data_IF_836777999485
#
_entry.id   IF_836777999485
#
_cell.length_a   1.000
_cell.length_b   1.000
_cell.length_c   1.000
_cell.angle_alpha   90.00
_cell.angle_beta   90.00
_cell.angle_gamma   90.00
#
_symmetry.space_group_name_H-M   'P 1'
#
loop_
_entity.id
_entity.type
_entity.pdbx_description
1 polymer ?
#
# COMPACT_ATOMS: atom_id res chain seq x y z
N UNK A 1 54.86 -28.64 -0.85
CA UNK A 1 53.02 -29.27 -1.83
C UNK A 1 52.46 -29.53 -0.74
N UNK A 2 52.41 -29.31 0.43
CA UNK A 2 51.60 -29.87 1.57
C UNK A 2 50.35 -28.44 1.97
N UNK A 3 50.72 -27.36 2.35
CA UNK A 3 49.92 -26.24 2.62
C UNK A 3 48.84 -25.48 2.07
N UNK A 4 49.40 -26.17 0.46
CA UNK A 4 47.88 -25.71 -0.77
C UNK A 4 46.92 -26.50 -0.61
N UNK A 5 46.59 -27.90 0.41
CA UNK A 5 45.92 -29.12 -0.16
C UNK A 5 44.54 -28.38 1.58
N UNK A 6 45.55 -27.90 2.82
CA UNK A 6 44.46 -27.70 4.07
C UNK A 6 43.77 -26.91 3.50
N UNK A 7 44.06 -25.64 2.73
CA UNK A 7 43.08 -24.54 2.34
C UNK A 7 41.86 -24.98 1.91
N UNK A 8 42.10 -25.48 0.75
CA UNK A 8 40.80 -26.44 -0.08
C UNK A 8 39.89 -26.84 0.43
N UNK A 9 40.10 -27.85 1.53
CA UNK A 9 39.28 -28.44 2.42
C UNK A 9 38.55 -27.67 3.67
N UNK A 10 39.17 -26.36 4.23
CA UNK A 10 38.38 -25.57 4.62
C UNK A 10 37.28 -24.77 3.56
N UNK A 11 37.45 -24.52 2.73
CA UNK A 11 36.67 -23.64 1.84
C UNK A 11 35.29 -24.56 1.54
N UNK A 12 35.08 -25.72 1.68
CA UNK A 12 33.66 -26.41 1.26
C UNK A 12 33.13 -26.77 2.51
N UNK A 13 32.93 -26.50 3.88
CA UNK A 13 32.40 -26.30 4.76
C UNK A 13 31.43 -25.40 5.07
N UNK A 14 31.90 -24.16 4.43
CA UNK A 14 30.43 -23.02 5.13
C UNK A 14 29.40 -23.01 3.84
N UNK A 15 29.06 -24.17 3.17
CA UNK A 15 27.63 -23.92 2.57
C UNK A 15 26.77 -23.46 3.85
N UNK A 16 26.51 -22.19 3.46
CA UNK A 16 25.62 -21.42 4.28
C UNK A 16 24.68 -21.96 4.47
N UNK A 17 23.84 -22.59 5.37
CA UNK A 17 22.87 -22.95 5.62
C UNK A 17 21.87 -21.78 5.50
N UNK A 18 21.62 -21.23 4.49
CA UNK A 18 20.26 -20.52 3.84
C UNK A 18 19.17 -21.58 4.39
N UNK A 19 18.98 -21.98 5.75
CA UNK A 19 17.19 -21.92 5.92
C UNK A 19 16.44 -21.05 5.22
N UNK A 20 16.00 -21.86 3.92
CA UNK A 20 14.82 -21.01 3.14
C UNK A 20 14.11 -20.47 4.39
N UNK A 21 13.84 -19.19 4.92
CA UNK A 21 12.92 -19.02 5.89
C UNK A 21 11.49 -19.41 5.30
N UNK A 22 10.62 -20.40 5.86
CA UNK A 22 9.52 -21.48 5.64
C UNK A 22 8.65 -20.25 5.60
N UNK A 23 8.08 -19.63 4.60
CA UNK A 23 7.24 -18.31 4.67
C UNK A 23 5.87 -19.06 4.97
N UNK A 24 5.45 -19.68 5.32
CA UNK A 24 4.44 -20.71 5.73
C UNK A 24 4.56 -21.86 6.60
N UNK A 25 3.08 -22.44 6.95
CA UNK A 25 3.17 -23.54 7.42
C UNK A 25 1.84 -24.51 7.02
N UNK A 26 2.01 -25.99 7.16
CA UNK A 26 1.11 -26.40 7.22
C UNK A 26 -0.45 -26.19 8.35
N UNK A 27 -1.53 -25.90 8.17
CA UNK A 27 -1.89 -25.80 9.72
C UNK A 27 -2.88 -26.95 9.62
N UNK A 28 -2.38 -27.58 10.16
CA UNK A 28 -2.84 -29.35 11.42
C UNK A 28 -3.89 -28.93 12.42
N UNK A 29 -4.25 -28.17 13.17
CA UNK A 29 -5.12 -27.76 14.10
C UNK A 29 -6.45 -27.62 13.38
N UNK A 30 -6.34 -26.70 12.16
CA UNK A 30 -7.70 -26.40 11.46
C UNK A 30 -7.55 -27.41 10.07
N UNK A 31 -7.39 -28.38 10.44
CA UNK A 31 -7.40 -29.40 9.29
C UNK A 31 -8.57 -29.94 9.41
N UNK A 32 -9.47 -30.24 8.19
CA UNK A 32 -10.92 -31.18 8.24
C UNK A 32 -10.73 -32.37 8.00
N UNK A 33 -11.31 -33.13 8.57
CA UNK A 33 -11.02 -34.47 8.08
C UNK A 33 -12.79 -34.98 8.48
N UNK A 34 -13.36 -35.67 7.24
CA UNK A 34 -14.94 -35.81 8.09
C UNK A 34 -15.54 -37.27 7.20
N UNK A 35 -15.64 -38.10 7.59
CA UNK A 35 -16.29 -39.04 6.77
C UNK A 35 -17.54 -39.39 6.74
N UNK A 36 -18.34 -39.98 6.27
CA UNK A 36 -19.84 -40.34 5.68
C UNK A 36 -19.80 -40.85 4.67
N UNK A 37 -21.37 -41.88 4.93
CA UNK A 37 -21.77 -42.84 3.99
C UNK A 37 -22.53 -42.37 3.02
N UNK A 38 -22.49 -42.87 2.10
CA UNK A 38 -23.47 -42.72 0.51
C UNK A 38 -23.50 -43.33 0.14
N UNK A 39 -25.23 -43.32 -0.15
CA UNK A 39 -26.39 -44.45 -0.85
C UNK A 39 -25.35 -44.63 -2.32
N UNK A 40 -25.71 -45.64 -3.19
CA UNK A 40 -25.56 -45.86 -4.43
C UNK A 40 -26.24 -44.76 -5.38
N UNK A 41 -25.92 -44.10 -6.02
CA UNK A 41 -26.22 -43.20 -7.09
C UNK A 41 -26.36 -41.38 -6.27
N UNK A 42 -26.42 -42.08 -5.34
CA UNK A 42 -26.90 -40.20 -4.16
C UNK A 42 -26.10 -39.46 -4.48
N UNK A 43 -26.17 -37.95 -4.24
CA UNK A 43 -25.35 -37.19 -4.21
C UNK A 43 -25.38 -36.44 -2.78
N UNK A 44 -24.21 -35.95 -2.21
CA UNK A 44 -23.92 -35.22 -0.82
C UNK A 44 -22.92 -34.24 -1.26
N UNK A 45 -22.95 -32.93 -0.43
CA UNK A 45 -21.92 -32.42 -0.05
C UNK A 45 -20.93 -32.00 1.37
N UNK A 46 -20.11 -31.89 1.05
CA UNK A 46 -18.98 -31.98 2.62
C UNK A 46 -18.73 -30.53 2.82
N UNK A 47 -18.78 -29.64 3.45
CA UNK A 47 -18.05 -28.42 3.83
C UNK A 47 -16.85 -28.32 4.44
N UNK A 48 -15.88 -27.88 4.21
CA UNK A 48 -14.59 -27.98 5.38
C UNK A 48 -14.86 -27.03 6.50
N UNK A 49 -13.96 -27.10 7.27
CA UNK A 49 -13.87 -25.65 8.69
C UNK A 49 -13.16 -25.13 8.09
N UNK A 50 -13.58 -23.83 8.70
CA UNK A 50 -13.27 -22.57 7.91
C UNK A 50 -11.54 -22.28 7.81
N UNK A 51 -10.85 -22.13 6.17
CA UNK A 51 -9.87 -21.91 5.78
C UNK A 51 -9.24 -20.60 6.81
N UNK A 52 -8.31 -21.05 7.52
CA UNK A 52 -7.73 -19.93 8.05
C UNK A 52 -7.09 -18.20 6.92
N UNK A 53 -7.10 -17.29 6.96
CA UNK A 53 -6.23 -15.97 7.13
C UNK A 53 -5.38 -16.33 6.24
N UNK A 54 -5.06 -16.04 5.37
CA UNK A 54 -3.21 -16.34 4.57
C UNK A 54 -3.26 -17.33 4.34
N UNK A 55 -4.32 -18.01 4.18
CA UNK A 55 -4.18 -19.50 3.46
C UNK A 55 -4.11 -19.22 2.01
N UNK A 56 -2.88 -19.77 1.40
CA UNK A 56 -2.45 -19.27 -0.17
C UNK A 56 -2.46 -21.11 -0.38
N UNK A 57 -2.23 -22.11 -0.23
CA UNK A 57 -2.82 -23.69 -0.58
C UNK A 57 -3.58 -24.07 0.39
N UNK A 58 -4.03 -25.31 -0.45
CA UNK A 58 -4.68 -26.17 0.90
C UNK A 58 -3.81 -27.80 -0.03
N UNK A 59 -3.84 -28.89 0.70
CA UNK A 59 -3.70 -30.19 0.41
C UNK A 59 -4.92 -30.98 0.75
N UNK A 60 -5.54 -31.72 -0.21
CA UNK A 60 -6.73 -32.48 -0.27
C UNK A 60 -6.62 -33.79 -0.64
N UNK A 61 -7.44 -34.82 0.41
CA UNK A 61 -6.99 -36.05 -0.08
C UNK A 61 -8.48 -36.50 0.14
N UNK A 62 -8.95 -37.57 -0.86
CA UNK A 62 -10.42 -37.93 -0.78
C UNK A 62 -9.60 -39.74 -0.79
N UNK A 63 -10.78 -40.68 -0.16
CA UNK A 63 -10.44 -41.99 0.06
C UNK A 63 -11.69 -42.67 0.23
N UNK A 64 -12.25 -43.34 -0.93
CA UNK A 64 -13.65 -43.84 -1.03
C UNK A 64 -13.50 -45.60 -0.23
N UNK A 65 -13.95 -45.85 0.85
CA UNK A 65 -14.15 -46.79 1.52
C UNK A 65 -15.23 -47.76 1.77
N UNK A 66 -14.93 -49.05 1.55
CA UNK A 66 -16.12 -49.56 2.07
C UNK A 66 -16.71 -49.66 3.85
N UNK A 67 -18.17 -49.49 4.36
CA UNK A 67 -18.59 -48.55 5.17
C UNK A 67 -18.18 -49.56 6.85
N UNK A 68 -17.50 -50.60 6.62
CA UNK A 68 -16.42 -51.33 7.54
C UNK A 68 -15.22 -51.07 7.56
N UNK A 69 -14.72 -50.31 5.97
CA UNK A 69 -12.96 -49.97 6.49
C UNK A 69 -12.63 -48.77 7.34
N UNK A 70 -11.61 -48.79 7.85
CA UNK A 70 -11.07 -47.74 8.23
C UNK A 70 -9.52 -47.46 7.71
N UNK A 71 -9.47 -46.08 7.78
CA UNK A 71 -8.14 -45.51 7.25
C UNK A 71 -7.15 -45.86 8.66
N UNK A 72 -6.23 -46.21 7.15
CA UNK A 72 -4.63 -46.79 8.06
C UNK A 72 -4.13 -45.56 8.26
N UNK A 73 -4.13 -44.47 7.81
CA UNK A 73 -3.07 -42.99 8.29
C UNK A 73 -3.69 -42.20 7.50
N UNK A 74 -3.71 -40.73 8.52
CA UNK A 74 -4.29 -39.58 8.33
C UNK A 74 -3.32 -38.13 7.13
N UNK A 75 -3.91 -37.99 6.85
CA UNK A 75 -3.40 -36.62 5.77
C UNK A 75 -2.31 -36.05 6.63
N UNK A 76 -2.49 -35.45 7.84
CA UNK A 76 -2.05 -34.53 8.40
C UNK A 76 -0.85 -35.49 9.49
N UNK A 77 -0.89 -37.12 9.62
CA UNK A 77 0.19 -37.86 9.80
C UNK A 77 1.52 -37.92 8.68
N UNK A 78 0.90 -37.90 7.36
CA UNK A 78 1.75 -38.06 5.98
C UNK A 78 2.53 -36.65 6.24
N UNK A 79 1.39 -35.65 6.13
CA UNK A 79 2.46 -34.15 5.85
C UNK A 79 3.00 -34.09 7.41
N UNK A 80 3.46 -34.75 8.47
CA UNK A 80 4.22 -34.56 9.41
C UNK A 80 5.62 -35.02 9.37
N UNK A 81 5.03 -36.25 8.07
CA UNK A 81 6.94 -37.30 7.58
C UNK A 81 7.39 -36.74 6.72
N UNK A 82 7.22 -35.73 6.29
CA UNK A 82 7.46 -34.81 5.13
C UNK A 82 8.57 -33.88 5.64
N UNK A 83 9.98 -34.00 5.45
CA UNK A 83 11.25 -32.94 6.10
C UNK A 83 11.10 -31.47 5.69
N UNK A 84 10.81 -31.34 4.51
CA UNK A 84 10.29 -29.95 3.88
C UNK A 84 9.01 -30.03 3.03
N UNK A 85 7.77 -28.78 3.52
CA UNK A 85 6.48 -28.60 2.53
C UNK A 85 6.68 -28.65 1.39
N UNK A 86 7.92 -27.86 0.79
CA UNK A 86 8.14 -28.10 -0.53
C UNK A 86 8.25 -29.20 -1.27
N UNK A 87 8.13 -30.37 -0.85
CA UNK A 87 8.39 -31.61 -1.46
C UNK A 87 6.80 -32.14 -2.19
N UNK A 88 5.85 -31.26 -1.14
CA UNK A 88 3.99 -31.19 -1.51
C UNK A 88 4.35 -30.64 -3.33
N UNK A 89 5.11 -29.16 -3.10
CA UNK A 89 4.84 -28.62 -4.08
C UNK A 89 5.67 -29.29 -5.80
N UNK A 90 6.25 -30.27 -5.66
CA UNK A 90 7.35 -30.88 -6.50
C UNK A 90 6.11 -31.75 -7.44
N UNK A 91 5.07 -31.02 -8.00
CA UNK A 91 3.90 -31.34 -9.11
C UNK A 91 3.19 -33.02 -9.01
N UNK A 92 3.15 -33.47 -10.23
CA UNK A 92 2.30 -34.87 -10.00
C UNK A 92 2.83 -35.90 -9.13
N UNK A 93 3.98 -35.93 -8.82
CA UNK A 93 4.91 -36.45 -8.40
C UNK A 93 4.98 -36.93 -6.65
N UNK A 94 4.24 -35.57 -5.98
CA UNK A 94 4.49 -35.35 -4.48
C UNK A 94 2.89 -35.95 -4.27
N UNK A 95 2.01 -35.63 -5.25
CA UNK A 95 0.18 -35.99 -5.01
C UNK A 95 0.38 -37.99 -4.26
N UNK A 96 1.43 -38.19 -5.08
CA UNK A 96 1.34 -40.15 -5.16
C UNK A 96 1.79 -40.27 -3.33
N UNK A 97 2.53 -39.42 -3.28
CA UNK A 97 2.88 -39.42 -1.46
C UNK A 97 1.79 -39.28 -0.93
N UNK A 98 0.86 -38.49 -1.50
CA UNK A 98 -0.33 -38.28 -0.65
C UNK A 98 -1.49 -38.98 0.04
N UNK A 99 -1.69 -40.16 -1.59
CA UNK A 99 -2.31 -40.72 -1.90
C UNK A 99 -2.78 -41.64 -0.70
N UNK A 100 -4.10 -42.65 -0.16
CA UNK A 100 -4.11 -43.58 0.45
C UNK A 100 -3.44 -44.83 -0.33
N UNK A 101 -2.87 -45.95 0.85
CA UNK A 101 -2.80 -47.13 -0.14
C UNK A 101 -3.62 -47.97 -0.21
N UNK A 102 -5.15 -47.99 0.24
CA UNK A 102 -6.24 -48.49 0.16
C UNK A 102 -6.57 -48.41 -0.99
N UNK A 103 -7.32 -49.17 -1.65
CA UNK A 103 -7.44 -49.63 -3.47
C UNK A 103 -9.20 -50.49 -2.93
N UNK A 104 -10.35 -50.03 -3.59
CA UNK A 104 -11.27 -50.38 -3.51
C UNK A 104 -11.90 -50.23 -4.82
N UNK A 105 -13.21 -50.93 -5.42
CA UNK A 105 -13.96 -50.83 -6.53
C UNK A 105 -15.14 -49.74 -6.48
N UNK A 106 -15.51 -48.71 -5.29
CA UNK A 106 -15.86 -47.86 -5.04
C UNK A 106 -15.77 -46.87 -6.07
N UNK A 107 -16.36 -45.74 -6.65
CA UNK A 107 -15.82 -44.88 -7.20
C UNK A 107 -16.90 -43.66 -7.41
N UNK A 108 -16.38 -42.78 -7.18
CA UNK A 108 -17.04 -41.15 -7.16
C UNK A 108 -16.73 -40.43 -7.96
N UNK A 109 -17.67 -39.27 -8.68
CA UNK A 109 -17.05 -38.29 -9.81
C UNK A 109 -17.42 -36.95 -8.20
N UNK A 110 -16.65 -36.10 -8.27
CA UNK A 110 -16.85 -34.93 -7.19
C UNK A 110 -16.22 -33.95 -8.05
N UNK A 111 -16.83 -32.62 -7.03
CA UNK A 111 -17.11 -31.19 -7.32
C UNK A 111 -16.41 -30.20 -6.49
N UNK A 112 -15.72 -29.29 -6.59
CA UNK A 112 -15.54 -28.20 -5.52
C UNK A 112 -16.11 -27.04 -5.72
N UNK A 113 -16.89 -26.61 -4.81
CA UNK A 113 -17.79 -24.68 -4.77
C UNK A 113 -17.06 -24.31 -3.66
N UNK A 114 -17.09 -22.68 -3.95
CA UNK A 114 -16.53 -21.83 -3.00
C UNK A 114 -18.10 -21.18 -2.42
N UNK A 115 -19.12 -21.42 -2.61
CA UNK A 115 -20.44 -21.11 -1.93
C UNK A 115 -21.20 -22.18 -1.52
N UNK A 116 -22.08 -21.75 -0.73
CA UNK A 116 -23.06 -22.86 -0.27
C UNK A 116 -24.58 -22.97 -1.13
N UNK A 117 -24.67 -21.78 -1.77
CA UNK A 117 -25.63 -21.74 -2.75
C UNK A 117 -25.31 -22.84 -3.90
N UNK A 118 -24.33 -22.81 -4.76
CA UNK A 118 -23.97 -23.59 -5.87
C UNK A 118 -23.45 -25.02 -5.48
N UNK A 119 -23.07 -25.07 -4.02
CA UNK A 119 -22.77 -26.31 -3.55
C UNK A 119 -24.28 -27.41 -3.20
N UNK A 120 -25.39 -26.51 -3.20
CA UNK A 120 -26.87 -26.98 -2.68
C UNK A 120 -27.56 -27.59 -3.94
N UNK A 121 -27.25 -26.60 -5.22
CA UNK A 121 -27.50 -26.86 -6.51
C UNK A 121 -27.33 -28.39 -7.05
N UNK A 122 -25.90 -27.83 -7.34
CA UNK A 122 -25.38 -29.47 -7.31
C UNK A 122 -26.05 -30.94 -6.96
N UNK A 123 -26.53 -30.70 -5.63
CA UNK A 123 -27.14 -32.03 -4.90
C UNK A 123 -28.61 -32.22 -5.63
N UNK A 124 -29.33 -30.92 -6.18
CA UNK A 124 -30.37 -31.23 -6.74
C UNK A 124 -30.07 -31.52 -8.48
N UNK A 125 -29.39 -30.95 -9.24
CA UNK A 125 -29.04 -31.26 -10.41
C UNK A 125 -27.94 -31.77 -10.98
N UNK A 126 -26.62 -31.98 -10.02
CA UNK A 126 -25.50 -32.66 -10.46
C UNK A 126 -24.65 -31.90 -11.52
N UNK A 127 -25.09 -30.73 -11.64
CA UNK A 127 -24.21 -29.48 -12.69
C UNK A 127 -23.05 -29.09 -11.80
N UNK A 128 -21.86 -28.96 -12.40
CA UNK A 128 -20.32 -28.60 -12.07
C UNK A 128 -20.22 -27.36 -13.13
N UNK A 129 -21.24 -26.59 -13.51
CA UNK A 129 -20.89 -25.14 -14.52
C UNK A 129 -20.62 -24.39 -13.15
N UNK A 130 -20.69 -24.62 -12.13
CA UNK A 130 -20.56 -22.94 -10.90
C UNK A 130 -19.43 -23.58 -10.19
N UNK A 131 -18.85 -25.20 -10.44
CA UNK A 131 -17.59 -25.40 -9.49
C UNK A 131 -16.60 -24.92 -10.05
N UNK A 132 -15.48 -24.39 -8.94
CA UNK A 132 -14.31 -23.65 -9.13
C UNK A 132 -13.33 -24.93 -9.54
N UNK A 133 -13.28 -26.22 -9.44
CA UNK A 133 -12.98 -27.46 -9.75
C UNK A 133 -13.88 -28.71 -9.91
N UNK A 134 -13.94 -29.33 -11.23
CA UNK A 134 -14.90 -30.85 -11.18
C UNK A 134 -13.57 -31.61 -11.88
N UNK A 135 -13.85 -32.95 -10.96
CA UNK A 135 -13.54 -34.71 -11.55
C UNK A 135 -14.41 -35.33 -12.04
N UNK A 136 -14.78 -35.36 -13.47
CA UNK A 136 -16.10 -35.75 -13.99
C UNK A 136 -15.63 -37.38 -14.02
N UNK A 137 -14.24 -38.06 -14.41
CA UNK A 137 -13.74 -39.50 -14.23
C UNK A 137 -13.82 -40.20 -12.65
N UNK A 138 -14.75 -40.95 -12.54
CA UNK A 138 -15.29 -41.22 -11.48
C UNK A 138 -14.00 -42.29 -11.47
N UNK A 139 -13.42 -41.74 -9.99
CA UNK A 139 -12.35 -42.60 -8.97
C UNK A 139 -12.80 -43.02 -7.48
N UNK A 140 -11.69 -43.65 -7.17
CA UNK A 140 -11.88 -44.65 -5.73
C UNK A 140 -11.06 -44.12 -4.70
N UNK A 141 -10.35 -42.86 -5.78
CA UNK A 141 -9.45 -42.43 -4.20
C UNK A 141 -8.83 -41.07 -5.22
N UNK A 142 -8.54 -40.02 -4.74
CA UNK A 142 -7.71 -39.20 -4.84
C UNK A 142 -7.07 -38.00 -4.10
N UNK A 143 -5.38 -37.38 -4.37
CA UNK A 143 -5.05 -36.21 -3.70
C UNK A 143 -4.74 -35.62 -4.61
N UNK A 144 -4.86 -33.74 -4.14
CA UNK A 144 -4.67 -32.79 -4.88
C UNK A 144 -4.04 -31.71 -4.41
N UNK A 145 -3.17 -30.76 -4.28
CA UNK A 145 -2.85 -29.12 -4.10
C UNK A 145 -3.32 -28.35 -4.99
N UNK A 146 -3.97 -27.55 -4.19
CA UNK A 146 -4.44 -26.27 -5.11
C UNK A 146 -3.29 -25.21 -4.52
N UNK A 147 -3.61 -24.05 -5.08
CA UNK A 147 -2.74 -23.30 -4.89
C UNK A 147 -3.46 -21.81 -5.45
N UNK A 148 -3.35 -20.42 -4.52
CA UNK A 148 -4.09 -19.39 -4.65
C UNK A 148 -3.76 -18.76 -6.29
N UNK A 149 -2.44 -19.34 -6.78
CA UNK A 149 -2.44 -18.98 -8.33
C UNK A 149 -2.35 -19.48 -9.29
N UNK A 150 -3.06 -20.90 -9.37
CA UNK A 150 -3.48 -21.95 -10.13
C UNK A 150 -4.69 -22.51 -9.68
N UNK A 151 -6.06 -21.90 -9.24
CA UNK A 151 -6.66 -22.55 -8.69
C UNK A 151 -7.74 -21.34 -8.36
N UNK A 152 -9.13 -21.66 -9.27
CA UNK A 152 -10.18 -20.37 -8.75
C UNK A 152 -10.89 -21.06 -7.08
N UNK A 153 -10.51 -22.29 -6.58
CA UNK A 153 -11.24 -22.49 -5.22
C UNK A 153 -10.39 -21.94 -3.99
N UNK A 154 -9.87 -20.92 -4.35
CA UNK A 154 -8.86 -20.50 -3.29
C UNK A 154 -9.03 -18.88 -3.89
N UNK A 155 -9.24 -17.90 -3.03
CA UNK A 155 -9.82 -16.53 -3.48
C UNK A 155 -9.92 -15.64 -2.04
N UNK A 156 -9.40 -13.99 -2.45
CA UNK A 156 -9.30 -13.74 -0.82
C UNK A 156 -10.28 -13.57 -0.31
N UNK A 157 -12.04 -14.16 -0.62
CA UNK A 157 -12.80 -13.97 0.01
C UNK A 157 -13.68 -15.50 0.28
N UNK A 158 -12.28 -16.43 -0.11
CA UNK A 158 -12.92 -18.01 -0.11
C UNK A 158 -12.46 -18.31 1.48
N UNK A 159 -13.45 -18.49 2.44
CA UNK A 159 -13.11 -19.28 3.73
C UNK A 159 -14.01 -20.96 3.76
N UNK A 160 -14.07 -21.10 2.89
CA UNK A 160 -14.40 -22.53 2.73
C UNK A 160 -14.62 -23.12 1.69
N UNK A 161 -14.77 -24.46 1.29
CA UNK A 161 -14.67 -25.15 0.56
C UNK A 161 -16.45 -26.00 0.96
N UNK A 162 -16.60 -26.66 -0.59
CA UNK A 162 -18.14 -27.48 -0.43
C UNK A 162 -17.91 -28.47 -1.47
N UNK A 163 -17.33 -29.99 -0.50
CA UNK A 163 -16.93 -30.93 -1.83
C UNK A 163 -18.65 -31.61 -2.04
N UNK A 164 -18.65 -31.59 -3.43
CA UNK A 164 -20.09 -32.32 -4.00
C UNK A 164 -19.26 -33.38 -4.47
N UNK A 165 -20.49 -34.48 -3.98
CA UNK A 165 -19.76 -36.25 -4.61
C UNK A 165 -21.06 -36.68 -5.07
N UNK A 166 -21.12 -37.38 -5.99
CA UNK A 166 -21.54 -38.20 -6.78
C UNK A 166 -21.43 -39.59 -6.90
N UNK A 167 -22.15 -40.82 -5.82
CA UNK A 167 -21.62 -41.96 -6.21
C UNK A 167 -22.11 -42.57 -7.18
N UNK A 168 -20.75 -43.58 -7.93
CA UNK A 168 -21.02 -44.09 -9.52
C UNK A 168 -21.61 -45.74 -8.86
N UNK A 169 -21.62 -46.14 -7.51
CA UNK A 169 -21.65 -47.35 -7.16
C UNK A 169 -23.13 -47.90 -7.78
N UNK A 170 -23.38 -49.38 -7.93
CA UNK A 170 -25.22 -49.48 -8.59
C UNK A 170 -25.96 -50.44 -7.67
N UNK A 171 -25.27 -50.62 -6.35
CA UNK A 171 -25.82 -50.97 -5.62
C UNK A 171 -25.55 -50.88 -3.71
N UNK A 172 -24.11 -50.97 -3.61
CA UNK A 172 -23.61 -51.06 -2.37
C UNK A 172 -23.31 -49.69 -1.96
N UNK A 173 -24.09 -48.65 -0.70
CA UNK A 173 -23.59 -48.03 -0.31
C UNK A 173 -21.73 -47.84 0.38
N UNK A 174 -21.06 -46.43 -0.03
CA UNK A 174 -19.29 -45.89 0.20
C UNK A 174 -19.37 -45.18 1.11
N UNK A 175 -18.46 -45.53 1.83
CA UNK A 175 -17.60 -44.54 2.79
C UNK A 175 -16.85 -43.29 2.54
N UNK A 176 -17.15 -42.35 2.06
CA UNK A 176 -15.94 -41.34 1.63
C UNK A 176 -15.61 -40.40 2.73
N UNK A 177 -14.36 -40.78 2.53
CA UNK A 177 -13.40 -39.72 3.57
C UNK A 177 -12.84 -38.64 2.99
N UNK A 178 -13.15 -37.74 3.69
CA UNK A 178 -12.28 -36.56 2.93
C UNK A 178 -11.17 -35.74 3.99
N UNK A 179 -10.19 -35.37 3.68
CA UNK A 179 -9.40 -34.52 4.67
C UNK A 179 -8.67 -33.17 3.97
N UNK A 180 -8.58 -32.34 4.47
CA UNK A 180 -8.67 -31.19 3.75
C UNK A 180 -7.06 -30.41 4.39
N UNK A 181 -5.99 -29.88 4.40
CA UNK A 181 -5.11 -29.22 5.10
C UNK A 181 -4.52 -27.93 4.54
N UNK A 182 -4.81 -26.57 5.27
CA UNK A 182 -4.40 -25.45 4.74
C UNK A 182 -3.28 -25.57 5.13
N UNK A 183 -2.43 -24.97 3.94
CA UNK A 183 -1.05 -23.79 3.94
C UNK A 183 -1.19 -22.50 4.43
N UNK A 184 -1.12 -21.82 5.49
CA UNK A 184 -0.64 -20.46 5.76
C UNK A 184 0.52 -19.88 5.86
N UNK A 185 0.22 -18.74 5.13
CA UNK A 185 1.26 -17.57 4.66
C UNK A 185 1.42 -17.10 6.06
N UNK A 186 2.78 -16.92 6.50
CA UNK A 186 2.87 -15.96 7.81
C UNK A 186 3.11 -14.65 7.62
N UNK A 187 3.04 -14.29 6.65
CA UNK A 187 2.97 -12.44 6.07
C UNK A 187 1.69 -12.33 6.07
N UNK A 188 0.81 -13.53 5.43
CA UNK A 188 -0.30 -12.73 4.14
C UNK A 188 -1.50 -13.59 6.14
N UNK A 189 -0.98 -14.46 6.56
CA UNK A 189 -2.28 -15.08 7.98
C UNK A 189 -2.07 -13.11 9.14
N UNK A 190 -1.88 -11.96 8.61
CA UNK A 190 -2.06 -10.97 9.43
C UNK A 190 -3.24 -10.61 8.79
N UNK A 191 -3.86 -10.67 7.78
CA UNK A 191 -4.75 -9.96 7.38
C UNK A 191 -4.57 -8.76 6.76
N UNK A 192 -3.82 -8.57 6.11
CA UNK A 192 -3.41 -7.44 5.21
C UNK A 192 -3.65 -7.70 3.67
N UNK A 193 -4.23 -7.60 3.03
CA UNK A 193 -5.42 -7.92 1.97
C UNK A 193 -5.16 -6.54 1.34
N UNK A 194 -5.39 -6.67 -0.27
CA UNK A 194 -5.36 -5.32 -1.24
C UNK A 194 -6.77 -4.64 -0.39
N UNK A 195 -7.67 -5.30 -0.26
CA UNK A 195 -9.18 -4.03 0.23
C UNK A 195 -8.90 -3.47 1.43
N UNK A 196 -7.81 -4.43 2.16
CA UNK A 196 -7.99 -3.53 3.95
C UNK A 196 -7.01 -3.10 3.86
N UNK A 197 -5.82 -2.94 3.19
CA UNK A 197 -4.79 -1.62 2.62
C UNK A 197 -5.55 -0.81 2.19
N UNK A 198 -6.33 -0.56 1.01
CA UNK A 198 -7.28 0.61 0.57
C UNK A 198 -7.83 0.80 1.62
N UNK A 199 -8.69 0.19 2.57
CA UNK A 199 -9.30 0.97 3.23
C UNK A 199 -8.10 2.08 4.28
N UNK A 200 -7.28 1.84 4.93
CA UNK A 200 -6.65 2.08 5.59
C UNK A 200 -5.79 3.67 4.89
N UNK A 201 -5.48 3.42 3.81
CA UNK A 201 -5.34 4.03 2.82
C UNK A 201 -6.16 5.74 2.40
N UNK A 202 -7.40 5.21 1.74
CA UNK A 202 -8.95 6.12 1.83
C UNK A 202 -8.90 6.53 2.89
N UNK A 203 -8.83 6.02 4.18
CA UNK A 203 -9.15 6.82 5.72
C UNK A 203 -8.11 8.08 5.84
N UNK A 204 -7.03 7.72 5.37
CA UNK A 204 -5.71 8.58 5.67
C UNK A 204 -5.68 9.73 4.94
N UNK A 205 -6.42 9.56 3.37
CA UNK A 205 -6.62 10.46 2.64
C UNK A 205 -7.57 11.73 3.06
N UNK A 206 -8.58 11.45 4.19
CA UNK A 206 -9.61 11.91 4.67
C UNK A 206 -8.79 12.93 5.66
N UNK A 207 -8.10 12.61 6.50
CA UNK A 207 -7.26 13.52 7.49
C UNK A 207 -6.83 14.41 6.76
N UNK A 208 -6.92 15.90 7.99
CA UNK A 208 -6.62 16.80 7.65
C UNK A 208 -5.19 17.70 7.15
N UNK A 209 -4.44 16.68 7.66
CA UNK A 209 -2.61 16.31 7.31
C UNK A 209 -2.72 15.97 5.99
N UNK A 210 -3.38 15.03 5.11
CA UNK A 210 -3.28 14.30 4.38
C UNK A 210 -3.58 15.81 3.22
N UNK A 211 -4.29 15.86 3.33
CA UNK A 211 -5.49 17.60 2.82
C UNK A 211 -5.23 18.16 2.49
N UNK A 212 -3.72 18.62 3.33
CA UNK A 212 -2.94 20.54 2.61
C UNK A 212 -1.82 19.50 2.00
N UNK A 213 -1.84 17.94 1.23
CA UNK A 213 -0.34 17.73 0.51
C UNK A 213 -1.33 17.90 -0.69
N UNK A 214 -0.84 18.03 -1.99
CA UNK A 214 -1.71 18.22 -3.42
C UNK A 214 -1.39 16.62 -3.49
N UNK A 215 -0.13 15.59 -3.24
CA UNK A 215 -0.01 14.53 -3.26
C UNK A 215 0.39 13.64 -1.14
N UNK A 216 -0.39 12.71 -1.10
CA UNK A 216 -0.98 12.50 -0.05
C UNK A 216 -0.46 10.52 0.08
N UNK A 217 0.26 9.93 -1.21
CA UNK A 217 0.39 8.92 -1.34
C UNK A 217 1.71 8.20 -0.20
N UNK A 218 2.23 9.04 -0.49
CA UNK A 218 3.75 8.41 0.27
C UNK A 218 3.45 8.45 2.20
N UNK A 219 3.09 9.55 2.03
CA UNK A 219 2.42 10.11 3.02
C UNK A 219 1.30 8.48 3.94
N UNK A 220 0.55 8.29 3.12
CA UNK A 220 -0.67 7.14 3.64
C UNK A 220 0.16 5.97 3.56
N UNK A 221 0.86 5.58 2.86
CA UNK A 221 1.77 4.10 2.44
C UNK A 221 2.85 4.07 3.64
N UNK A 222 3.28 5.21 4.28
CA UNK A 222 4.21 5.17 5.14
C UNK A 222 3.53 5.01 6.70
N UNK A 223 1.88 5.46 6.64
CA UNK A 223 1.23 5.41 8.02
C UNK A 223 0.37 3.32 7.77
N UNK A 224 0.17 3.58 6.48
CA UNK A 224 -0.44 2.05 6.08
C UNK A 224 0.80 1.10 6.58
N UNK A 225 1.98 0.92 6.38
CA UNK A 225 3.17 0.14 6.52
C UNK A 225 3.26 -0.13 8.48
N UNK A 226 3.30 1.58 8.79
CA UNK A 226 3.33 1.33 10.49
C UNK A 226 2.52 0.77 10.88
N UNK A 227 0.88 1.04 10.67
CA UNK A 227 -0.45 0.09 10.92
C UNK A 227 -0.01 -1.47 11.04
N UNK A 228 0.49 -2.28 9.80
CA UNK A 228 0.52 -3.45 9.13
C UNK A 228 2.01 -3.74 9.90
N UNK A 229 2.93 -3.24 10.69
CA UNK A 229 4.31 -3.87 11.77
C UNK A 229 3.22 -4.07 12.92
N UNK A 230 2.69 -2.90 13.25
CA UNK A 230 2.41 -3.21 15.02
C UNK A 230 1.14 -3.73 15.28
N UNK A 231 -0.12 -3.90 14.22
CA UNK A 231 -1.27 -4.77 14.28
C UNK A 231 -1.23 -5.85 13.14
N UNK A 232 -1.88 -6.99 13.33
CA UNK A 232 -2.73 -7.70 12.64
C UNK A 232 -4.13 -6.82 12.34
N UNK A 233 -4.79 -7.01 11.02
CA UNK A 233 -6.08 -6.05 10.56
C UNK A 233 -7.03 -6.19 11.27
N UNK A 234 -7.37 -7.73 11.99
CA UNK A 234 -8.47 -8.03 13.05
C UNK A 234 -8.28 -7.25 14.03
N UNK A 235 -6.95 -7.71 14.83
CA UNK A 235 -6.82 -6.53 16.27
C UNK A 235 -6.73 -4.65 16.17
N UNK A 236 -6.71 -4.18 14.70
CA UNK A 236 -6.53 -2.80 14.75
C UNK A 236 -7.94 -2.64 14.53
N UNK A 237 -9.15 -3.54 13.40
CA UNK A 237 -10.53 -2.90 13.84
C UNK A 237 -11.30 -3.11 14.85
N UNK A 238 -10.68 -4.19 15.71
CA UNK A 238 -11.32 -3.80 17.34
C UNK A 238 -10.63 -2.86 17.91
N UNK A 239 -9.91 -2.36 17.31
CA UNK A 239 -9.74 -0.62 18.22
C UNK A 239 -10.59 0.09 18.40
N UNK A 240 -10.76 0.87 19.46
CA UNK A 240 -11.66 2.06 19.41
C UNK A 240 -11.98 2.75 17.97
N UNK A 241 -12.86 4.00 18.09
CA UNK A 241 -12.61 5.16 17.44
C UNK A 241 -11.41 5.94 17.91
N UNK A 242 -11.51 6.39 18.83
CA UNK A 242 -10.67 7.21 19.28
C UNK A 242 -9.17 6.39 19.65
N UNK A 243 -8.65 5.21 19.73
CA UNK A 243 -7.14 4.72 19.96
C UNK A 243 -6.87 5.10 18.48
N UNK A 244 -8.03 4.15 17.51
CA UNK A 244 -7.48 4.34 15.95
C UNK A 244 -7.37 5.71 15.48
N UNK A 245 -7.91 6.62 15.76
CA UNK A 245 -7.56 8.45 15.87
C UNK A 245 -6.36 8.70 16.57
N UNK A 246 -5.98 8.24 17.47
CA UNK A 246 -3.98 8.66 18.32
C UNK A 246 -3.38 7.89 17.14
N UNK A 247 -3.74 6.17 16.74
CA UNK A 247 -2.83 5.39 16.10
C UNK A 247 -2.75 6.44 14.81
N UNK A 248 -2.91 7.09 13.96
CA UNK A 248 -3.49 7.80 12.74
C UNK A 248 -2.70 9.30 13.14
N UNK A 249 -2.99 9.39 14.38
CA UNK A 249 -2.44 10.56 14.44
C UNK A 249 -1.03 10.99 14.95
N UNK A 250 -0.09 9.47 15.59
CA UNK A 250 0.81 9.49 16.22
C UNK A 250 1.70 8.98 15.05
N UNK A 251 1.10 8.09 14.12
CA UNK A 251 2.06 7.45 12.73
C UNK A 251 1.99 8.78 11.78
N UNK A 252 0.71 9.28 11.65
CA UNK A 252 0.87 10.58 10.73
C UNK A 252 2.43 11.69 11.47
N UNK A 253 2.16 11.75 12.50
CA UNK A 253 3.12 13.24 13.06
C UNK A 253 4.64 12.13 12.66
N UNK A 254 5.00 10.52 13.29
CA UNK A 254 5.88 10.32 12.49
C UNK A 254 6.30 10.54 11.09
N UNK A 255 5.56 10.27 10.18
CA UNK A 255 6.05 9.91 9.34
C UNK A 255 5.74 11.55 8.21
N UNK A 256 5.41 12.48 9.12
CA UNK A 256 5.53 13.67 8.43
C UNK A 256 6.72 13.98 8.60
N UNK A 257 7.48 13.76 9.83
CA UNK A 257 9.00 13.80 10.64
C UNK A 257 9.70 13.48 9.37
N UNK A 258 9.52 12.35 8.36
CA UNK A 258 10.47 11.48 7.53
C UNK A 258 10.44 12.60 6.49
N UNK A 259 11.61 12.81 6.70
CA UNK A 259 12.60 13.90 5.91
C UNK A 259 12.30 14.62 4.37
N UNK A 260 12.14 13.05 3.78
CA UNK A 260 11.22 12.80 1.67
C UNK A 260 10.22 13.34 1.98
N UNK A 261 9.06 12.75 2.59
CA UNK A 261 8.05 13.07 2.90
C UNK A 261 7.36 14.44 3.06
N UNK A 262 7.92 14.77 3.96
CA UNK A 262 8.51 16.73 4.34
C UNK A 262 9.12 17.49 3.11
N UNK A 263 9.94 16.82 2.35
CA UNK A 263 10.47 18.15 1.37
C UNK A 263 9.43 17.72 0.27
N UNK A 264 8.68 16.88 0.50
CA UNK A 264 7.60 16.59 -1.14
C UNK A 264 6.17 17.44 -0.54
N UNK A 265 6.08 17.75 0.74
CA UNK A 265 5.02 18.91 1.34
C UNK A 265 5.31 20.11 0.74
N UNK A 266 6.55 20.76 1.32
CA UNK A 266 7.00 21.98 1.75
C UNK A 266 7.10 22.20 -0.37
N UNK A 267 7.36 21.41 -0.91
CA UNK A 267 7.75 21.52 -2.41
C UNK A 267 6.66 21.65 -2.88
N UNK A 268 5.50 21.09 -2.43
CA UNK A 268 4.39 21.05 -3.49
C UNK A 268 3.57 22.20 -2.88
N UNK A 269 3.56 22.49 -1.17
CA UNK A 269 3.16 24.07 -1.15
C UNK A 269 3.58 24.99 -1.92
N UNK A 270 4.68 25.32 -1.68
CA UNK A 270 5.72 26.37 -2.86
C UNK A 270 4.74 26.59 -4.19
N UNK A 271 5.05 25.18 -4.89
CA UNK A 271 3.94 25.36 -6.08
C UNK A 271 2.68 25.66 -6.36
N UNK A 272 1.83 25.29 -5.22
CA UNK A 272 0.63 25.68 -5.24
C UNK A 272 0.54 27.66 -5.24
N UNK A 273 1.51 27.91 -4.24
CA UNK A 273 1.82 29.36 -3.57
C UNK A 273 2.49 30.01 -4.95
N UNK A 274 2.92 29.37 -5.61
CA UNK A 274 3.52 30.11 -6.89
C UNK A 274 2.25 30.03 -8.17
N UNK A 275 1.47 28.88 -8.39
CA UNK A 275 0.01 28.69 -9.46
C UNK A 275 -0.61 30.18 -8.80
N UNK A 276 -0.88 30.14 -7.72
CA UNK A 276 -2.10 31.19 -6.98
C UNK A 276 -1.37 32.24 -7.51
N UNK A 277 -0.15 32.88 -7.14
CA UNK A 277 0.62 33.85 -7.41
C UNK A 277 0.28 34.24 -8.64
N UNK A 278 0.48 33.79 -9.59
CA UNK A 278 0.26 33.48 -10.96
C UNK A 278 -0.94 34.25 -11.80
N UNK A 279 -1.88 33.04 -10.98
CA UNK A 279 -3.40 33.58 -11.28
C UNK A 279 -3.89 34.87 -10.02
N UNK A 280 -2.57 35.34 -9.81
CA UNK A 280 -2.87 36.94 -9.03
C UNK A 280 -3.97 36.42 -7.53
N UNK A 281 -4.26 35.17 -6.78
CA UNK A 281 -4.73 34.85 -6.23
C UNK A 281 -4.12 34.82 -4.76
N UNK A 282 -3.58 36.45 -4.98
CA UNK A 282 -2.84 36.31 -3.49
C UNK A 282 -3.43 36.03 -1.92
N UNK A 283 -4.22 36.08 -1.67
CA UNK A 283 -5.28 36.16 -0.69
C UNK A 283 -5.25 34.34 -0.17
N UNK A 284 -5.00 33.25 -1.19
CA UNK A 284 -5.06 32.27 -1.39
C UNK A 284 -3.64 31.89 -1.01
N UNK A 285 -2.77 32.16 -1.95
CA UNK A 285 -1.25 31.95 -1.61
C UNK A 285 -0.66 32.26 -0.02
N UNK A 286 -1.07 33.27 0.51
CA UNK A 286 -0.36 33.70 2.02
C UNK A 286 -0.93 32.15 3.07
N UNK A 287 -1.89 31.66 2.98
CA UNK A 287 -1.95 30.81 3.92
C UNK A 287 -0.93 29.07 3.86
N UNK A 288 -0.57 29.36 2.13
CA UNK A 288 0.25 28.16 1.84
C UNK A 288 1.77 28.20 2.22
N UNK A 289 1.64 29.97 1.87
CA UNK A 289 3.35 30.40 2.29
C UNK A 289 3.81 30.39 3.84
N UNK A 290 2.57 30.81 5.13
CA UNK A 290 2.67 30.80 6.02
C UNK A 290 2.72 29.40 6.51
N UNK A 291 1.72 28.44 6.23
CA UNK A 291 2.12 27.08 6.28
C UNK A 291 4.10 26.78 6.21
N UNK A 292 4.39 26.88 5.66
CA UNK A 292 6.02 26.62 5.29
C UNK A 292 6.81 27.69 6.24
N UNK A 293 6.39 28.94 6.71
CA UNK A 293 6.83 29.82 7.14
C UNK A 293 6.78 29.23 8.64
N UNK A 294 5.91 29.06 9.51
CA UNK A 294 5.26 28.45 10.71
C UNK A 294 5.83 27.24 11.10
N UNK A 295 6.28 26.34 10.50
CA UNK A 295 6.99 24.74 10.31
C UNK A 295 8.88 25.03 10.24
N UNK A 296 8.91 26.63 9.98
CA UNK A 296 10.14 26.92 9.94
C UNK A 296 11.54 25.73 8.72
N UNK A 297 10.68 26.20 8.03
CA UNK A 297 11.11 25.40 6.44
C UNK A 297 11.28 26.57 5.34
N UNK A 298 10.84 28.06 5.80
CA UNK A 298 11.09 28.80 4.57
C UNK A 298 11.96 29.14 4.02
N UNK A 299 12.77 29.10 3.17
CA UNK A 299 13.66 30.13 2.53
C UNK A 299 13.79 31.11 2.13
N UNK A 300 15.10 31.93 1.29
CA UNK A 300 14.54 33.94 1.09
C UNK A 300 13.89 33.64 0.35
N UNK A 301 13.39 32.88 -0.80
CA UNK A 301 12.46 32.75 -1.62
C UNK A 301 11.05 32.45 -1.00
N UNK A 302 10.87 32.04 -0.61
CA UNK A 302 9.29 31.45 0.39
C UNK A 302 9.14 33.49 1.19
N UNK A 303 10.22 33.60 1.69
CA UNK A 303 9.80 34.99 2.45
C UNK A 303 9.59 36.47 1.20
N UNK A 304 10.46 36.27 0.34
CA UNK A 304 10.25 36.76 -1.09
C UNK A 304 9.02 36.63 -1.58
N UNK A 305 8.37 35.62 -1.56
CA UNK A 305 7.03 35.10 -2.25
C UNK A 305 6.08 35.89 -1.73
N UNK A 306 6.01 35.54 -0.10
CA UNK A 306 4.61 35.93 0.97
C UNK A 306 4.65 37.97 0.79
N UNK A 307 6.28 38.41 0.88
CA UNK A 307 6.46 39.74 1.06
C UNK A 307 5.90 40.38 -0.21
N UNK A 308 6.07 39.68 -1.77
CA UNK A 308 5.38 40.39 -2.91
C UNK A 308 3.51 40.10 -2.41
N UNK A 309 3.24 39.07 -2.29
CA UNK A 309 1.45 38.58 -1.54
C UNK A 309 0.77 39.77 -0.81
N UNK A 310 1.86 40.21 0.15
CA UNK A 310 1.28 41.06 0.96
C UNK A 310 1.72 42.82 0.54
N UNK A 311 2.50 43.05 -0.21
CA UNK A 311 2.69 44.55 -1.20
C UNK A 311 1.04 44.39 -2.24
N UNK A 312 0.53 43.46 -2.77
CA UNK A 312 -0.28 43.47 -3.84
C UNK A 312 -1.73 43.12 -3.18
N UNK A 313 -1.66 42.93 -1.73
CA UNK A 313 -2.74 42.94 -1.01
C UNK A 313 -2.96 44.44 0.08
N UNK A 314 -2.07 45.25 -0.34
CA UNK A 314 -1.47 46.84 0.66
C UNK A 314 -1.19 46.20 2.57
N UNK A 315 -1.01 45.21 2.40
CA UNK A 315 -0.34 44.91 3.94
C UNK A 315 1.05 45.29 4.35
N UNK A 316 1.75 46.48 3.79
CA UNK A 316 2.75 46.62 3.93
C UNK A 316 3.57 46.11 4.89
N UNK A 317 3.44 46.14 6.20
CA UNK A 317 3.62 46.24 7.40
C UNK A 317 4.47 45.03 7.41
N UNK A 318 3.24 44.01 7.06
CA UNK A 318 3.62 42.37 7.14
C UNK A 318 4.94 42.21 6.03
N UNK A 319 4.60 42.78 4.80
CA UNK A 319 5.34 42.87 3.73
C UNK A 319 6.92 43.48 4.35
N UNK A 320 7.03 44.25 4.84
CA UNK A 320 8.56 44.60 5.67
C UNK A 320 9.22 43.65 6.26
N UNK A 321 8.16 43.36 7.40
CA UNK A 321 8.68 41.91 8.64
C UNK A 321 9.12 40.88 7.48
N UNK A 322 8.24 40.25 6.92
CA UNK A 322 8.39 39.06 6.30
C UNK A 322 9.77 39.04 4.80
N UNK A 323 9.61 40.61 4.03
CA UNK A 323 11.17 40.58 3.52
C UNK A 323 12.15 40.63 4.22
N UNK A 324 11.67 41.57 5.50
CA UNK A 324 13.61 41.35 6.53
C UNK A 324 13.86 39.94 6.91
N UNK A 325 13.30 39.27 7.21
CA UNK A 325 13.94 38.32 7.56
C UNK A 325 14.01 37.27 6.25
N UNK A 326 13.59 37.19 5.23
CA UNK A 326 14.06 36.63 3.92
C UNK A 326 15.57 37.68 3.78
N UNK A 327 15.47 38.90 3.97
CA UNK A 327 16.83 39.41 3.72
C UNK A 327 18.12 38.58 5.11
N UNK A 328 17.75 38.48 6.21
CA UNK A 328 18.45 37.97 6.82
C UNK A 328 18.73 36.19 6.64
N UNK A 329 17.85 35.75 6.12
CA UNK A 329 18.31 34.29 5.78
C UNK A 329 19.40 34.20 4.89
N UNK A 330 18.87 35.35 3.60
CA UNK A 330 19.87 35.77 2.35
C UNK A 330 20.11 37.09 2.12
N UNK A 331 21.10 37.50 2.38
CA UNK A 331 20.92 39.16 2.22
C UNK A 331 21.75 39.11 0.62
N UNK A 332 21.80 38.27 -0.36
CA UNK A 332 22.35 38.25 -1.68
C UNK A 332 20.83 37.71 -2.68
N UNK A 333 19.79 37.21 -1.94
CA UNK A 333 18.43 36.86 -2.97
C UNK A 333 18.68 38.37 -3.37
N UNK A 334 18.13 38.11 -4.91
CA UNK A 334 18.09 39.28 -5.14
C UNK A 334 16.37 39.94 -5.61
N UNK A 335 15.66 38.74 -5.61
CA UNK A 335 14.28 38.87 -5.46
C UNK A 335 14.14 39.67 -4.64
N UNK A 336 14.39 39.33 -2.85
CA UNK A 336 13.95 40.02 -1.96
C UNK A 336 14.34 41.02 -2.05
N UNK A 337 15.77 41.59 -2.58
CA UNK A 337 15.97 43.14 -2.67
C UNK A 337 14.83 43.63 -3.56
N UNK A 338 14.86 43.30 -4.74
CA UNK A 338 13.41 43.68 -5.60
C UNK A 338 12.69 44.45 -4.72
N UNK A 339 11.21 43.00 -4.03
CA UNK A 339 10.55 43.44 -3.56
C UNK A 339 10.59 44.63 -1.92
N UNK A 340 11.74 44.29 -1.61
CA UNK A 340 12.06 45.24 -0.30
C UNK A 340 12.01 46.92 -1.13
N UNK A 341 12.96 47.07 -2.69
CA UNK A 341 12.50 48.51 -3.01
C UNK A 341 11.22 48.78 -3.87
N UNK A 342 10.11 47.15 -4.28
CA UNK A 342 9.03 47.77 -4.51
C UNK A 342 8.09 48.04 -3.00
N UNK A 343 8.38 47.31 -2.03
CA UNK A 343 7.90 47.91 -0.70
C UNK A 343 7.62 49.37 -0.28
N UNK A 344 9.12 49.56 -0.26
CA UNK A 344 9.80 51.62 0.12
C UNK A 344 9.26 52.39 -0.65
N UNK A 345 8.79 51.88 -1.98
CA UNK A 345 8.34 52.51 -3.25
C UNK A 345 6.93 52.82 -3.00
N UNK A 346 6.23 51.96 -3.06
CA UNK A 346 4.72 51.85 -2.46
C UNK A 346 4.49 52.78 -1.26
N UNK A 347 5.08 52.70 -0.16
CA UNK A 347 5.19 52.81 1.12
C UNK A 347 5.58 54.43 1.58
N UNK A 348 5.90 55.61 0.46
CA UNK A 348 6.87 56.49 -0.05
C UNK A 348 8.03 56.89 0.30
N UNK A 349 8.51 55.59 1.09
CA UNK A 349 9.77 55.86 1.34
C UNK A 349 11.20 55.64 -0.20
N UNK A 350 10.83 57.04 -0.29
CA UNK A 350 11.75 57.37 -1.89
C UNK A 350 13.39 56.76 -1.81
N UNK A 351 14.06 57.50 -0.91
CA UNK A 351 15.55 57.27 -0.41
C UNK A 351 15.77 55.75 -0.72
N UNK A 352 15.37 55.35 -0.03
CA UNK A 352 15.91 53.97 0.01
C UNK A 352 15.29 52.94 -1.52
N UNK A 353 14.24 53.13 -1.82
CA UNK A 353 13.61 52.49 -3.19
C UNK A 353 14.42 52.51 -3.94
N UNK A 354 14.90 54.00 -4.12
CA UNK A 354 15.87 54.77 -5.28
C UNK A 354 17.10 53.91 -5.13
N UNK A 355 18.18 53.86 -3.78
CA UNK A 355 18.83 53.44 -3.43
C UNK A 355 18.86 51.71 -4.23
N UNK A 356 17.78 51.05 -3.32
CA UNK A 356 18.08 49.59 -3.79
C UNK A 356 18.04 49.42 -5.41
N UNK A 357 17.09 50.31 -6.10
CA UNK A 357 16.84 50.20 -8.09
C UNK A 357 18.02 50.40 -8.78
N UNK A 358 18.59 51.52 -7.66
CA UNK A 358 20.53 51.68 -8.79
C UNK A 358 21.42 50.64 -8.02
N UNK A 359 21.36 50.11 -6.85
CA UNK A 359 22.17 49.26 -7.16
C UNK A 359 22.44 48.00 -7.85
N UNK A 360 21.17 47.40 -8.42
CA UNK A 360 20.92 46.15 -8.39
C UNK A 360 20.56 46.38 -10.59
N UNK A 361 20.27 47.39 -10.64
CA UNK A 361 19.65 47.40 -12.00
C UNK A 361 20.40 46.87 -13.04
N UNK A 362 21.61 46.66 -13.38
CA UNK A 362 22.81 45.58 -14.33
C UNK A 362 22.49 44.23 -13.48
N UNK A 363 22.00 43.70 -12.73
CA UNK A 363 22.24 42.61 -12.19
C UNK A 363 20.66 41.47 -12.87
N UNK A 364 20.66 40.24 -12.83
CA UNK A 364 19.66 39.52 -13.30
C UNK A 364 18.81 38.85 -11.52
N UNK A 365 17.80 38.65 -11.85
CA UNK A 365 16.91 38.39 -10.37
C UNK A 365 16.89 36.93 -10.54
N UNK A 366 16.89 36.21 -11.22
CA UNK A 366 17.21 34.93 -11.83
C UNK A 366 17.65 34.52 -13.01
N UNK A 367 17.99 33.01 -13.31
CA UNK A 367 19.45 32.64 -14.42
C UNK A 367 18.33 33.24 -15.84
N UNK A 368 17.02 33.94 -16.11
CA UNK A 368 16.62 34.43 -17.25
C UNK A 368 16.37 35.87 -17.13
N UNK A 369 15.96 36.16 -15.79
CA UNK A 369 14.99 37.00 -16.17
C UNK A 369 16.20 38.64 -15.22
N UNK A 370 16.20 39.57 -16.06
CA UNK A 370 16.71 40.89 -15.64
C UNK A 370 16.12 41.90 -15.04
N UNK A 371 16.95 42.52 -13.61
CA UNK A 371 16.46 43.66 -12.59
C UNK A 371 15.34 44.07 -13.66
N UNK A 372 15.73 44.85 -14.45
CA UNK A 372 15.04 45.76 -15.00
C UNK A 372 13.80 45.08 -15.82
N UNK A 373 13.83 44.22 -16.44
CA UNK A 373 12.75 43.07 -16.92
C UNK A 373 11.89 42.90 -15.95
N UNK A 374 12.02 42.03 -14.49
CA UNK A 374 11.66 41.93 -13.45
C UNK A 374 10.78 43.30 -12.96
N UNK A 375 11.38 44.21 -12.64
CA UNK A 375 10.45 45.39 -12.15
C UNK A 375 9.69 46.18 -13.27
N UNK A 376 10.03 45.79 -14.56
CA UNK A 376 8.68 46.24 -15.66
C UNK A 376 7.31 45.16 -15.28
N UNK A 377 7.87 44.26 -15.75
CA UNK A 377 6.98 43.28 -15.20
C UNK A 377 5.57 43.29 -14.19
N UNK A 378 6.69 43.34 -12.57
CA UNK A 378 6.18 43.99 -11.65
C UNK A 378 5.32 45.16 -11.34
N UNK A 379 5.54 46.15 -12.22
CA UNK A 379 4.93 47.58 -12.31
C UNK A 379 3.33 47.58 -13.10
N UNK A 380 3.49 46.59 -13.82
CA UNK A 380 2.42 46.26 -15.02
C UNK A 380 1.38 45.97 -14.29
N UNK A 381 1.64 44.64 -13.15
CA UNK A 381 0.95 44.55 -12.65
C UNK A 381 0.14 44.93 -10.63
N UNK A 382 1.09 45.95 -10.60
CA UNK A 382 1.28 46.59 -9.36
C UNK A 382 -0.20 48.18 -9.88
N UNK A 383 0.39 48.41 -10.98
CA UNK A 383 -0.69 49.10 -11.72
C UNK A 383 -1.98 48.96 -11.76
N UNK A 384 -2.09 47.06 -12.25
CA UNK A 384 -3.61 47.01 -12.43
C UNK A 384 -4.33 46.60 -11.14
N UNK A 385 -2.95 46.48 -9.84
CA UNK A 385 -3.66 46.61 -8.39
C UNK A 385 -4.12 47.75 -8.11
N UNK A 386 -3.88 48.53 -8.51
CA UNK A 386 -4.25 50.23 -7.52
C UNK A 386 -3.30 50.62 -6.95
N UNK A 387 -1.89 50.27 -7.15
CA UNK A 387 -0.71 50.69 -5.98
C UNK A 387 -0.19 52.06 -6.79
N UNK A 388 0.09 52.67 -6.02
CA UNK A 388 0.67 54.15 -6.13
C UNK A 388 1.68 54.48 -7.74
N UNK A 389 1.35 54.40 -8.77
CA UNK A 389 1.86 54.39 -10.26
C UNK A 389 2.67 55.10 -10.22
N UNK A 390 2.46 56.85 -10.15
CA UNK A 390 3.04 58.29 -10.39
C UNK A 390 4.65 57.94 -10.34
N UNK A 391 4.90 56.89 -9.05
CA UNK A 391 6.38 57.00 -8.97
C UNK A 391 7.30 55.96 -9.76
N UNK A 392 6.69 54.67 -10.47
CA UNK A 392 6.79 53.96 -11.51
C UNK A 392 7.85 54.16 -12.75
N UNK A 393 7.03 55.18 -13.32
CA UNK A 393 7.16 55.82 -14.32
C UNK A 393 8.75 56.67 -14.53
N UNK A 394 9.46 57.29 -12.72
CA UNK A 394 10.17 57.92 -12.48
C UNK A 394 11.32 56.70 -12.33
N UNK A 395 11.18 55.45 -11.65
CA UNK A 395 11.77 54.89 -11.44
C UNK A 395 12.57 53.75 -12.77
N UNK A 396 11.48 53.62 -13.52
CA UNK A 396 12.28 53.30 -14.87
C UNK A 396 13.13 54.15 -15.72
N UNK A 397 13.01 55.69 -15.81
CA UNK A 397 13.62 56.49 -16.20
C UNK A 397 15.43 56.61 -15.33
N UNK A 398 15.43 55.83 -14.15
CA UNK A 398 16.69 55.68 -13.74
C UNK A 398 17.63 54.46 -14.75
N UNK A 399 17.34 53.54 -15.01
CA UNK A 399 17.61 52.75 -15.96
C UNK A 399 18.07 53.04 -17.04
N UNK A 400 17.83 54.52 -17.82
CA UNK A 400 18.14 54.81 -19.27
C UNK A 400 19.34 55.42 -19.25
#
# INVERSE_FOLDING_TARGET
>A
MKLKRLALFLLITISFNSFAQKDGYWDKERATTKEIIVSARDRITIKTEDLPVGTTEIVYRITLLDENQQMANSLVSVLKSIPDPTGVSQGSAGAVFLMSKISGDDTCTYALFTSAENAKKYIEDGKTDKACYAQEEPLSKDAKRLSLDKSSCLGQNVNTLWFGFHSKNWLLKQKVVVEVVPWVDTKLNRGWNQDNKNEIISLCKTSTMAQKMANSDDFCVCILDKIMKQYRYTEFQKLLAIEKNKVYKDFGNACYKDADISKNVFSDLRNQASVLIKQQKYNEAIPKLNTIINEGKATALDYSSIGYCYILTKQYEKALKFLQEGEKLDNTELLVKLNLAHLYLVSNNYGEAKTIYKKYQDQNVTDSISWKDKTKSDFTIFQKAGLPSKDFEKVLKLYN
#
